data_IF_496258072286
#
_entry.id   IF_496258072286
#
_cell.length_a   1.000
_cell.length_b   1.000
_cell.length_c   1.000
_cell.angle_alpha   90.00
_cell.angle_beta   90.00
_cell.angle_gamma   90.00
#
_symmetry.space_group_name_H-M   'P 1'
#
loop_
_entity.id
_entity.type
_entity.pdbx_description
1 polymer ?
#
# COMPACT_ATOMS: atom_id res chain seq x y z
N UNK A 1 -9.28 -30.88 -16.03
CA UNK A 1 -9.82 -29.38 -15.58
C UNK A 1 -8.83 -29.17 -14.38
N UNK A 2 -7.77 -28.34 -15.06
CA UNK A 2 -7.22 -27.65 -13.96
C UNK A 2 -7.96 -27.01 -13.39
N UNK A 3 -8.02 -26.66 -12.19
CA UNK A 3 -8.94 -25.32 -11.40
C UNK A 3 -8.73 -24.10 -11.82
N UNK A 4 -9.39 -23.81 -12.64
CA UNK A 4 -9.80 -21.87 -13.26
C UNK A 4 -9.24 -21.20 -11.92
N UNK A 5 -7.85 -20.55 -11.94
CA UNK A 5 -7.53 -19.76 -10.90
C UNK A 5 -8.38 -18.74 -10.45
N UNK A 6 -8.66 -18.78 -9.16
CA UNK A 6 -9.74 -18.30 -8.81
C UNK A 6 -8.85 -16.82 -8.50
N UNK A 7 -9.14 -15.67 -9.59
CA UNK A 7 -8.77 -14.42 -9.20
C UNK A 7 -8.91 -13.52 -8.11
N UNK A 8 -7.93 -12.97 -7.15
CA UNK A 8 -8.30 -12.17 -5.96
C UNK A 8 -9.43 -11.67 -5.88
N UNK A 9 -10.56 -10.83 -7.20
CA UNK A 9 -11.64 -9.77 -7.37
C UNK A 9 -12.55 -10.79 -7.10
N UNK A 10 -12.41 -12.39 -7.29
CA UNK A 10 -13.78 -13.30 -7.04
C UNK A 10 -14.19 -13.56 -5.35
N UNK A 11 -12.76 -13.00 -4.92
CA UNK A 11 -13.23 -13.76 -3.70
C UNK A 11 -14.16 -12.82 -2.73
N UNK A 12 -14.95 -13.40 -2.56
CA UNK A 12 -16.24 -12.82 -1.73
C UNK A 12 -16.09 -12.92 -0.62
N UNK A 13 -15.38 -11.82 0.31
CA UNK A 13 -15.41 -11.45 2.02
C UNK A 13 -16.93 -11.76 2.55
N UNK A 14 -16.89 -11.06 3.94
CA UNK A 14 -18.08 -11.34 4.41
C UNK A 14 -17.84 -9.82 5.72
N UNK A 15 -18.72 -10.17 6.70
CA UNK A 15 -18.98 -9.24 7.88
C UNK A 15 -17.40 -9.50 9.26
N UNK A 16 -16.76 -8.36 9.35
CA UNK A 16 -15.87 -8.71 9.89
C UNK A 16 -15.85 -8.39 11.52
N UNK A 17 -17.33 -7.46 11.41
CA UNK A 17 -17.53 -6.24 13.06
C UNK A 17 -17.46 -7.29 14.53
N UNK A 18 -17.57 -8.73 13.75
CA UNK A 18 -17.49 -9.69 15.47
C UNK A 18 -16.09 -10.34 15.32
N UNK A 19 -15.10 -10.09 14.90
CA UNK A 19 -14.14 -10.53 14.74
C UNK A 19 -13.05 -10.26 16.23
N UNK A 20 -12.94 -8.58 16.29
CA UNK A 20 -12.36 -8.59 16.98
C UNK A 20 -12.50 -9.02 18.89
N UNK A 21 -13.98 -9.03 18.81
CA UNK A 21 -14.70 -9.43 20.11
C UNK A 21 -14.73 -10.68 20.27
N UNK A 22 -14.44 -11.60 19.03
CA UNK A 22 -14.32 -13.24 18.87
C UNK A 22 -13.11 -13.88 19.56
N UNK A 23 -11.96 -12.87 18.78
CA UNK A 23 -10.62 -12.66 18.96
C UNK A 23 -9.63 -11.77 19.65
N UNK A 24 -9.85 -11.50 20.94
CA UNK A 24 -9.49 -10.44 22.06
C UNK A 24 -7.66 -10.17 21.80
N UNK A 25 -7.17 -11.57 21.55
CA UNK A 25 -5.60 -11.65 21.64
C UNK A 25 -5.08 -11.94 20.12
N UNK A 26 -5.71 -11.33 19.12
CA UNK A 26 -5.09 -11.01 17.53
C UNK A 26 -4.38 -10.19 17.35
N UNK A 27 -2.85 -10.50 17.09
CA UNK A 27 -2.17 -9.68 16.80
C UNK A 27 -1.69 -9.26 15.39
N UNK A 28 -2.23 -10.75 14.43
CA UNK A 28 -2.31 -9.54 13.13
C UNK A 28 -3.65 -10.90 12.13
N UNK A 29 -3.68 -9.42 10.97
CA UNK A 29 -4.96 -9.90 10.42
C UNK A 29 -4.34 -9.51 8.95
N UNK A 30 -4.31 -10.70 8.05
CA UNK A 30 -4.03 -10.68 6.63
C UNK A 30 -5.32 -10.93 5.87
N UNK A 31 -5.90 -10.48 5.19
CA UNK A 31 -7.22 -10.51 4.24
C UNK A 31 -6.56 -10.34 2.69
N UNK A 32 -7.24 -11.68 2.48
CA UNK A 32 -6.64 -11.68 0.27
C UNK A 32 -8.44 -11.65 0.07
N UNK A 33 -8.96 -10.33 -0.79
CA UNK A 33 -9.42 -10.02 -1.43
C UNK A 33 -10.76 -9.86 -0.71
N UNK A 34 -10.87 -8.32 -1.42
CA UNK A 34 -12.08 -7.38 -0.86
C UNK A 34 -13.42 -7.15 -1.05
N UNK A 35 -13.86 -7.89 -2.39
CA UNK A 35 -15.16 -7.91 -2.66
C UNK A 35 -16.21 -8.53 -1.19
N UNK A 36 -17.12 -7.35 -1.01
CA UNK A 36 -18.35 -7.69 -0.35
C UNK A 36 -17.49 -7.70 1.20
N UNK A 37 -16.22 -7.17 1.36
CA UNK A 37 -15.51 -6.80 2.77
C UNK A 37 -16.08 -5.66 3.23
N UNK A 38 -16.54 -5.97 4.87
CA UNK A 38 -17.06 -5.28 5.87
C UNK A 38 -15.64 -5.30 6.93
N UNK A 39 -14.94 -4.57 7.48
CA UNK A 39 -14.53 -4.73 9.02
C UNK A 39 -15.28 -4.00 9.98
N UNK A 40 -16.02 -3.08 9.78
CA UNK A 40 -17.10 -2.62 10.34
C UNK A 40 -16.13 -1.48 11.64
N UNK A 41 -17.02 -1.28 12.21
CA UNK A 41 -16.29 -0.66 13.69
C UNK A 41 -14.92 -1.71 14.34
N UNK A 42 -13.83 -1.24 13.85
CA UNK A 42 -13.09 -1.53 14.48
C UNK A 42 -12.27 -0.90 15.74
N UNK A 43 -12.00 -1.37 16.80
CA UNK A 43 -11.87 -1.41 18.06
C UNK A 43 -10.93 -2.94 18.63
N UNK A 44 -9.59 -2.66 18.73
CA UNK A 44 -8.80 -3.85 19.11
C UNK A 44 -7.67 -3.27 19.66
N UNK A 45 -7.11 -3.57 21.09
CA UNK A 45 -5.81 -2.97 21.72
C UNK A 45 -5.04 -3.70 21.68
N UNK A 46 -4.60 -4.88 20.74
CA UNK A 46 -3.77 -5.63 20.86
C UNK A 46 -3.02 -6.06 18.75
N UNK A 47 -4.04 -5.78 17.99
CA UNK A 47 -3.82 -5.65 16.63
C UNK A 47 -2.71 -5.05 16.61
N UNK A 48 -1.79 -5.83 16.14
CA UNK A 48 -0.34 -5.08 15.34
C UNK A 48 0.11 -5.30 14.09
N UNK A 49 -0.79 -5.87 13.34
CA UNK A 49 -0.52 -6.20 11.78
C UNK A 49 -1.82 -5.91 11.34
N UNK A 50 -2.13 -5.52 10.28
CA UNK A 50 -3.00 -5.54 9.33
C UNK A 50 -2.81 -5.01 8.06
N UNK A 51 -3.23 -6.24 6.99
CA UNK A 51 -3.11 -6.55 5.64
C UNK A 51 -3.73 -6.69 4.79
N UNK A 52 -4.51 -5.69 3.90
CA UNK A 52 -5.26 -6.07 2.89
C UNK A 52 -4.41 -6.67 1.28
N UNK A 53 -4.94 -7.74 1.09
CA UNK A 53 -4.31 -7.66 -0.39
C UNK A 53 -5.57 -7.54 -0.87
N UNK A 54 -5.78 -6.74 -2.08
CA UNK A 54 -6.64 -6.53 -2.94
C UNK A 54 -6.01 -6.19 -4.99
N UNK A 55 -7.29 -6.70 -5.32
CA UNK A 55 -7.08 -6.08 -6.65
C UNK A 55 -7.88 -5.15 -6.90
N UNK A 56 -8.49 -4.60 -5.73
CA UNK A 56 -9.00 -3.30 -5.98
C UNK A 56 -9.78 -2.69 -4.39
N UNK A 57 -9.36 -2.08 -3.62
CA UNK A 57 -10.12 -1.83 -2.46
C UNK A 57 -11.16 -0.61 -2.20
N UNK A 58 -12.06 -1.49 -1.64
CA UNK A 58 -13.52 -0.86 -1.51
C UNK A 58 -13.67 0.84 -0.78
N UNK A 59 -14.04 1.96 -1.16
CA UNK A 59 -14.01 3.02 -0.46
C UNK A 59 -14.67 3.13 1.27
N UNK A 60 -15.46 1.69 1.23
CA UNK A 60 -16.08 1.51 2.43
C UNK A 60 -14.44 0.93 3.52
N UNK A 61 -14.21 -0.07 2.93
CA UNK A 61 -12.95 -0.44 3.92
C UNK A 61 -12.06 0.79 4.32
N UNK A 62 -11.50 1.95 3.15
CA UNK A 62 -10.69 2.48 3.44
C UNK A 62 -11.68 3.66 4.59
N UNK A 63 -12.89 4.09 4.59
CA UNK A 63 -13.72 4.76 5.59
C UNK A 63 -13.55 3.99 6.79
N UNK A 64 -13.84 2.41 6.98
CA UNK A 64 -13.44 1.63 8.47
C UNK A 64 -12.51 2.13 8.52
N UNK A 65 -11.41 2.03 8.26
CA UNK A 65 -9.51 2.01 8.66
C UNK A 65 -10.21 3.55 9.01
N UNK A 66 -10.42 4.66 8.58
CA UNK A 66 -10.17 5.63 9.10
C UNK A 66 -10.93 6.28 10.27
N UNK A 67 -11.60 4.98 10.62
CA UNK A 67 -12.11 4.97 11.77
C UNK A 67 -12.12 4.48 12.96
N UNK A 68 -11.18 3.61 12.64
CA UNK A 68 -10.33 2.12 13.68
C UNK A 68 -10.05 2.64 15.09
N UNK A 69 -9.87 1.99 15.49
CA UNK A 69 -9.11 2.16 16.88
C UNK A 69 -8.35 0.91 17.04
N UNK A 70 -7.37 1.41 16.99
CA UNK A 70 -6.04 0.41 16.67
C UNK A 70 -4.44 0.89 17.59
N UNK A 71 -4.38 1.22 18.58
CA UNK A 71 -3.69 1.90 19.44
C UNK A 71 -2.12 1.24 19.12
N UNK A 72 -2.24 -0.06 19.27
CA UNK A 72 -1.29 -0.83 19.09
C UNK A 72 -0.59 -1.36 17.46
N UNK A 73 -0.80 -0.64 16.39
CA UNK A 73 -0.78 -1.16 15.13
C UNK A 73 0.36 -0.61 14.68
N UNK A 74 1.49 -1.58 14.23
CA UNK A 74 2.85 -1.16 13.52
C UNK A 74 3.05 -1.42 12.31
N UNK A 75 2.00 -2.36 11.76
CA UNK A 75 2.33 -2.81 10.40
C UNK A 75 0.89 -2.22 9.94
N UNK A 76 0.74 -1.64 8.36
CA UNK A 76 -0.38 -1.35 7.96
C UNK A 76 0.13 -1.42 5.94
N UNK A 77 -0.36 -2.84 5.72
CA UNK A 77 0.00 -2.71 4.36
C UNK A 77 -1.61 -2.73 3.39
N UNK A 78 -1.44 -2.36 2.45
CA UNK A 78 -2.73 -1.94 1.70
C UNK A 78 -2.40 -2.05 0.14
N UNK A 79 -2.77 -3.20 -0.61
CA UNK A 79 -2.66 -3.38 -1.62
C UNK A 79 -4.04 -2.82 -2.43
N UNK A 80 -3.73 -1.59 -2.68
CA UNK A 80 -4.85 -0.64 -3.11
C UNK A 80 -5.89 -0.79 -4.20
N UNK A 81 -5.37 -1.55 -5.61
CA UNK A 81 -5.83 -2.31 -6.56
C UNK A 81 -6.07 -0.91 -7.73
N UNK A 82 -7.23 -1.76 -8.75
CA UNK A 82 -7.58 -0.62 -9.43
C UNK A 82 -9.30 -0.21 -10.07
N UNK A 83 -9.77 0.40 -10.18
CA UNK A 83 -10.98 0.73 -10.51
C UNK A 83 -11.71 -0.77 -11.30
N UNK A 84 -11.15 -1.03 -12.16
CA UNK A 84 -11.60 -2.80 -13.16
C UNK A 84 -11.87 -3.58 -12.24
N UNK A 85 -11.13 -3.58 -10.74
CA UNK A 85 -11.23 -4.95 -9.71
C UNK A 85 -11.42 -4.27 -8.54
N UNK A 86 -12.18 -2.91 -8.76
CA UNK A 86 -13.74 -2.52 -7.66
C UNK A 86 -12.72 -1.62 -6.18
N UNK A 87 -11.61 -0.89 -6.73
CA UNK A 87 -11.42 0.38 -6.04
C UNK A 87 -11.98 1.47 -6.34
N UNK A 88 -13.12 1.98 -5.43
CA UNK A 88 -13.75 3.20 -5.68
C UNK A 88 -13.58 4.60 -4.49
N UNK A 89 -12.45 4.31 -4.08
CA UNK A 89 -12.07 5.46 -3.44
C UNK A 89 -11.14 5.91 -4.11
N UNK A 90 -10.71 7.59 -3.49
CA UNK A 90 -9.87 8.57 -3.91
C UNK A 90 -8.43 8.63 -3.49
N UNK A 91 -7.45 8.86 -3.77
CA UNK A 91 -6.47 9.28 -3.22
C UNK A 91 -6.36 10.00 -2.17
N UNK A 92 -7.43 10.97 -2.34
CA UNK A 92 -7.18 11.63 -0.51
C UNK A 92 -7.88 10.63 0.34
N UNK A 93 -8.76 9.38 -0.03
CA UNK A 93 -8.96 8.57 0.98
C UNK A 93 -8.04 7.52 1.82
N UNK A 94 -7.35 7.83 0.74
CA UNK A 94 -6.17 6.59 0.79
C UNK A 94 -4.91 7.16 1.81
N UNK A 95 -4.57 8.59 1.63
CA UNK A 95 -3.47 9.62 2.56
C UNK A 95 -4.59 9.75 3.32
N UNK A 96 -5.84 9.49 3.81
CA UNK A 96 -6.15 9.95 5.00
C UNK A 96 -5.41 9.12 6.38
N UNK A 97 -5.32 8.04 5.77
CA UNK A 97 -4.75 6.72 6.35
C UNK A 97 -3.26 6.92 6.81
N UNK A 98 -2.48 7.77 5.77
CA UNK A 98 -1.01 8.15 6.43
C UNK A 98 -1.28 8.81 7.51
N UNK A 99 -1.62 8.51 8.75
CA UNK A 99 -1.78 9.67 9.74
C UNK A 99 -1.45 8.97 11.11
N UNK A 100 -0.53 9.69 11.79
CA UNK A 100 -0.08 9.37 13.03
C UNK A 100 -1.32 9.51 14.49
N UNK A 101 -1.99 10.33 13.99
CA UNK A 101 -3.76 10.52 14.74
C UNK A 101 -4.19 9.49 15.01
N UNK A 102 -4.33 8.52 13.63
CA UNK A 102 -5.26 7.26 13.71
C UNK A 102 -3.97 6.38 14.17
N UNK A 103 -2.73 6.06 13.74
CA UNK A 103 -2.53 4.97 13.93
C UNK A 103 -0.45 5.34 14.99
N UNK A 104 -0.78 5.37 16.02
CA UNK A 104 0.73 6.54 16.90
C UNK A 104 1.68 5.55 17.20
N UNK A 105 1.75 4.09 17.19
CA UNK A 105 2.78 3.13 17.03
C UNK A 105 2.85 2.61 15.67
N UNK A 106 2.44 3.32 14.50
CA UNK A 106 2.80 2.37 13.28
C UNK A 106 4.33 2.96 12.95
N UNK A 107 5.41 1.90 12.31
CA UNK A 107 6.35 1.73 12.20
C UNK A 107 6.67 1.01 10.48
N UNK A 108 5.63 1.03 10.12
CA UNK A 108 5.82 -0.04 8.62
C UNK A 108 4.48 0.22 7.61
N UNK A 109 4.44 1.16 6.74
CA UNK A 109 3.56 2.01 6.36
C UNK A 109 3.47 1.10 4.61
N UNK A 110 2.86 0.54 4.31
CA UNK A 110 2.62 0.08 2.81
C UNK A 110 1.54 0.42 1.88
N UNK A 111 1.24 1.41 0.87
CA UNK A 111 0.55 2.14 0.21
C UNK A 111 0.82 1.35 -0.97
N UNK A 112 0.90 0.14 -1.80
CA UNK A 112 1.16 -0.23 -3.02
C UNK A 112 0.12 -0.69 -3.89
N UNK A 113 0.55 -0.85 -5.07
CA UNK A 113 -0.71 -1.65 -6.19
C UNK A 113 -1.16 -0.70 -6.52
N UNK A 114 -1.12 0.60 -6.75
CA UNK A 114 -1.81 1.40 -7.23
C UNK A 114 -1.12 1.78 -8.78
N UNK A 115 -2.74 2.32 -9.68
CA UNK A 115 -1.78 3.10 -11.27
C UNK A 115 -1.67 4.59 -10.72
N UNK A 116 -1.77 4.95 -9.46
CA UNK A 116 -1.44 6.46 -9.15
C UNK A 116 -0.29 6.81 -8.05
N UNK A 117 0.80 5.72 -8.62
CA UNK A 117 1.85 5.34 -7.40
C UNK A 117 2.68 6.52 -7.49
N UNK A 118 2.68 7.35 -8.26
CA UNK A 118 4.04 8.90 -8.34
C UNK A 118 3.13 9.84 -7.31
N UNK A 119 1.86 9.21 -7.46
CA UNK A 119 1.45 10.59 -6.51
C UNK A 119 1.18 10.16 -5.07
N UNK A 120 1.18 8.97 -5.15
CA UNK A 120 1.06 7.90 -3.46
C UNK A 120 2.50 8.67 -2.90
N UNK A 121 3.26 8.27 -4.06
CA UNK A 121 4.84 8.74 -3.47
C UNK A 121 4.84 10.25 -3.43
N UNK A 122 5.02 10.92 -3.84
CA UNK A 122 5.03 12.27 -3.66
C UNK A 122 4.17 13.08 -1.96
N UNK A 123 3.05 12.21 -1.70
CA UNK A 123 1.84 12.66 -1.22
C UNK A 123 2.64 12.16 0.56
N UNK A 124 2.88 10.71 0.52
CA UNK A 124 3.14 10.40 1.66
C UNK A 124 4.45 10.60 2.06
N UNK A 125 5.50 11.24 1.67
CA UNK A 125 6.58 12.48 2.09
C UNK A 125 6.16 13.72 2.59
N UNK A 126 5.09 14.27 2.35
CA UNK A 126 4.74 15.52 2.96
C UNK A 126 3.41 14.58 4.46
N UNK A 127 3.13 13.12 4.74
CA UNK A 127 2.64 12.79 5.47
C UNK A 127 2.95 13.00 7.25
N UNK A 128 2.20 13.06 8.12
CA UNK A 128 3.06 13.20 9.67
C UNK A 128 3.44 11.82 10.18
N UNK A 129 2.75 10.94 9.43
CA UNK A 129 3.13 9.51 10.10
C UNK A 129 5.07 9.18 9.29
N UNK A 130 5.43 10.06 8.48
CA UNK A 130 6.48 10.03 7.92
C UNK A 130 7.62 9.39 9.08
N UNK A 131 8.04 10.19 9.34
CA UNK A 131 8.79 10.34 10.79
C UNK A 131 8.97 9.37 11.68
N UNK A 132 8.12 8.64 11.83
CA UNK A 132 7.89 7.37 12.86
C UNK A 132 8.09 5.85 11.80
N UNK A 133 7.89 6.31 10.62
CA UNK A 133 8.30 4.91 10.03
C UNK A 133 9.79 4.65 9.74
N UNK A 134 9.96 3.31 9.98
CA UNK A 134 11.31 2.47 10.03
C UNK A 134 10.96 1.64 8.51
N UNK A 135 9.95 1.44 7.93
CA UNK A 135 9.75 0.51 6.59
C UNK A 135 8.59 1.31 5.90
N UNK A 136 8.84 1.50 4.43
CA UNK A 136 7.74 2.76 3.48
C UNK A 136 7.72 1.53 2.22
N UNK A 137 6.81 0.77 2.21
CA UNK A 137 6.52 0.36 0.77
C UNK A 137 5.64 0.98 -0.39
N UNK A 138 6.08 1.13 -1.15
CA UNK A 138 5.66 1.92 -2.27
C UNK A 138 5.39 1.20 -3.85
N UNK A 139 5.57 -0.60 -3.46
CA UNK A 139 6.04 -1.27 -4.62
C UNK A 139 4.21 -1.70 -5.16
N UNK A 140 4.55 -2.78 -6.26
CA UNK A 140 3.99 -3.20 -6.80
C UNK A 140 2.65 -2.54 -7.52
N UNK A 141 2.89 -1.05 -7.95
CA UNK A 141 2.25 -0.24 -8.68
C UNK A 141 3.04 0.38 -10.03
N UNK A 142 2.58 1.56 -10.52
CA UNK A 142 3.33 2.33 -11.73
C UNK A 142 4.09 3.09 -11.48
N UNK A 143 5.08 3.09 -9.99
CA UNK A 143 6.29 3.55 -9.95
C UNK A 143 7.07 4.11 -10.84
N UNK A 144 6.93 5.83 -11.40
CA UNK A 144 7.87 6.06 -12.54
C UNK A 144 8.97 7.11 -11.92
N UNK A 145 9.83 7.29 -13.16
CA UNK A 145 11.07 8.22 -12.64
C UNK A 145 10.63 9.43 -12.00
N UNK A 146 9.39 10.21 -12.21
CA UNK A 146 8.72 10.94 -11.87
C UNK A 146 8.50 10.64 -10.17
N UNK A 147 7.85 10.01 -9.99
CA UNK A 147 7.90 9.54 -8.25
C UNK A 147 8.90 9.38 -7.44
N UNK A 148 9.89 9.31 -8.69
CA UNK A 148 11.34 8.59 -7.77
C UNK A 148 12.25 10.15 -7.38
N UNK A 149 11.76 10.88 -8.58
CA UNK A 149 12.43 12.70 -8.49
C UNK A 149 11.67 13.03 -7.53
N UNK A 150 10.60 12.92 -6.86
CA UNK A 150 10.26 13.48 -5.73
C UNK A 150 10.94 12.65 -4.21
N UNK A 151 11.08 11.10 -4.42
CA UNK A 151 11.86 10.92 -3.15
C UNK A 151 13.33 11.36 -3.43
N UNK A 152 13.56 11.54 -4.54
CA UNK A 152 15.37 11.99 -4.40
C UNK A 152 15.38 13.45 -3.61
N UNK A 153 14.14 14.27 -3.95
CA UNK A 153 14.06 15.81 -3.56
C UNK A 153 13.96 15.90 -1.91
N UNK A 154 13.09 15.14 -1.85
CA UNK A 154 12.77 14.90 -0.23
C UNK A 154 13.58 13.34 0.81
N UNK A 155 14.88 13.25 0.19
CA UNK A 155 15.80 12.31 0.36
C UNK A 155 16.27 12.46 1.75
N UNK A 156 16.48 14.04 2.62
CA UNK A 156 16.37 13.86 3.72
C UNK A 156 15.80 13.40 4.89
N UNK A 157 14.18 13.48 4.48
CA UNK A 157 12.97 13.46 5.30
C UNK A 157 12.95 11.80 5.11
N UNK A 158 13.84 11.05 4.34
CA UNK A 158 13.63 9.39 4.14
C UNK A 158 14.52 8.68 4.98
N UNK A 159 15.90 9.18 5.03
CA UNK A 159 17.40 8.64 4.71
C UNK A 159 17.25 8.11 6.70
N UNK A 160 16.33 8.33 7.79
CA UNK A 160 16.12 7.84 8.78
C UNK A 160 15.45 6.20 8.59
N UNK A 161 14.38 5.67 7.22
CA UNK A 161 13.68 4.75 7.07
C UNK A 161 15.01 3.64 7.30
N UNK A 162 14.49 2.44 7.78
CA UNK A 162 15.60 1.09 7.82
C UNK A 162 15.07 0.63 5.88
N UNK A 163 14.03 0.78 5.69
CA UNK A 163 13.71 -0.06 4.75
C UNK A 163 12.35 0.69 3.45
N UNK A 164 13.30 1.22 2.06
CA UNK A 164 12.21 1.76 0.77
C UNK A 164 12.10 0.36 0.18
N UNK A 165 10.94 0.05 0.11
CA UNK A 165 10.82 -1.05 -0.26
C UNK A 165 9.64 -0.62 -1.95
N UNK A 166 10.45 -0.56 -3.67
CA UNK A 166 9.86 -0.32 -4.46
C UNK A 166 9.71 -0.92 -5.56
N UNK A 167 9.77 -2.34 -5.01
CA UNK A 167 9.65 -3.55 -5.70
C UNK A 167 8.54 -3.45 -6.87
N UNK A 168 8.72 -4.06 -8.17
CA UNK A 168 7.68 -4.17 -9.22
C UNK A 168 7.12 -2.68 -9.67
N UNK A 169 8.22 -2.30 -10.04
CA UNK A 169 8.36 -0.52 -10.53
C UNK A 169 8.71 -0.65 -12.27
N UNK A 170 8.25 0.83 -12.49
CA UNK A 170 8.57 1.46 -13.69
C UNK A 170 9.78 2.32 -14.03
N UNK A 171 10.77 2.14 -12.97
CA UNK A 171 12.03 3.36 -13.10
C UNK A 171 13.04 2.82 -14.16
N UNK A 172 13.64 3.75 -14.59
CA UNK A 172 14.48 3.53 -15.79
C UNK A 172 15.80 2.93 -15.01
N UNK A 173 16.62 2.42 -15.20
CA UNK A 173 18.16 2.01 -14.66
C UNK A 173 18.99 3.38 -14.24
N UNK A 174 18.92 4.29 -14.82
CA UNK A 174 19.44 5.67 -14.67
C UNK A 174 18.81 6.02 -13.39
N UNK A 175 17.39 6.09 -12.93
CA UNK A 175 16.72 6.54 -11.87
C UNK A 175 17.06 5.25 -11.04
N UNK A 176 17.31 4.30 -10.88
CA UNK A 176 17.67 3.16 -9.79
C UNK A 176 18.85 3.36 -9.39
N UNK A 177 20.35 3.85 -10.10
CA UNK A 177 21.15 4.38 -10.02
C UNK A 177 21.67 5.23 -9.06
N UNK A 178 20.80 6.68 -9.43
CA UNK A 178 20.16 7.91 -8.64
C UNK A 178 20.11 7.40 -7.17
N UNK A 179 18.73 6.65 -7.46
CA UNK A 179 18.32 5.99 -5.83
C UNK A 179 19.47 5.77 -5.04
N UNK A 180 19.83 4.46 -5.36
CA UNK A 180 21.43 3.87 -5.01
C UNK A 180 21.97 4.77 -4.51
N UNK A 181 22.93 5.49 -5.10
CA UNK A 181 23.71 6.73 -4.80
C UNK A 181 23.41 7.46 -3.43
N UNK A 182 22.03 8.12 -3.58
CA UNK A 182 21.33 8.92 -2.85
C UNK A 182 20.81 8.57 -1.55
N UNK A 183 20.51 7.67 -1.57
CA UNK A 183 19.46 6.76 -0.45
C UNK A 183 20.76 5.91 0.31
N UNK A 184 20.68 6.34 1.75
CA UNK A 184 21.89 5.28 2.23
C UNK A 184 20.96 4.15 3.06
N UNK A 185 19.93 4.14 2.65
CA UNK A 185 18.79 3.12 3.50
C UNK A 185 18.45 1.83 2.64
N UNK A 186 18.36 0.44 3.38
CA UNK A 186 17.92 -0.94 2.56
C UNK A 186 17.07 -0.21 1.54
N UNK A 187 17.35 -0.36 -0.09
CA UNK A 187 16.78 -0.34 -1.02
C UNK A 187 15.95 -1.25 -1.70
N UNK A 188 14.81 -1.88 -1.57
CA UNK A 188 14.77 -2.57 -2.99
C UNK A 188 13.91 -2.20 -3.87
N UNK A 189 14.91 -2.63 -4.91
CA UNK A 189 14.37 -1.64 -6.64
C UNK A 189 14.31 -2.86 -7.13
N UNK A 190 13.70 -4.98 -6.84
CA UNK A 190 13.72 -5.96 -7.68
C UNK A 190 12.52 -5.83 -8.75
N UNK A 191 12.65 -6.29 -9.90
CA UNK A 191 10.98 -6.47 -11.04
C UNK A 191 10.93 -5.78 -11.56
N UNK A 192 12.06 -4.29 -11.49
CA UNK A 192 12.22 -3.42 -12.95
C UNK A 192 10.81 -3.66 -13.99
N UNK A 193 10.01 -3.19 -14.64
CA UNK A 193 8.72 -3.40 -15.50
C UNK A 193 10.03 -2.28 -16.71
N UNK A 194 9.39 -3.06 -18.10
CA UNK A 194 9.14 -1.93 -19.18
C UNK A 194 7.98 -1.36 -19.48
N UNK A 195 7.23 -0.19 -19.96
CA UNK A 195 5.97 0.00 -20.24
C UNK A 195 5.96 -0.97 -21.33
N UNK A 196 4.53 -1.02 -21.86
CA UNK A 196 4.43 -1.80 -22.83
C UNK A 196 3.73 -0.74 -24.05
N UNK A 197 4.36 -0.92 -25.08
CA UNK A 197 3.99 0.50 -26.17
C UNK A 197 3.24 -0.56 -26.96
N UNK A 198 1.92 0.27 -27.51
CA UNK A 198 0.79 -0.71 -28.41
C UNK A 198 0.02 0.49 -29.00
N UNK A 199 0.70 0.66 -30.29
CA UNK A 199 0.31 1.79 -31.13
C UNK A 199 0.69 3.40 -31.07
N UNK A 200 1.96 3.23 -29.79
CA UNK A 200 2.22 4.61 -29.48
C UNK A 200 1.85 5.24 -28.35
N UNK A 201 0.82 4.54 -28.24
CA UNK A 201 0.15 4.82 -26.63
C UNK A 201 0.95 3.55 -25.66
N UNK A 202 1.67 3.94 -24.30
CA UNK A 202 2.50 3.60 -23.64
C UNK A 202 1.72 3.11 -22.39
N UNK A 203 1.39 1.91 -21.90
CA UNK A 203 0.54 1.55 -20.71
C UNK A 203 1.65 0.58 -20.14
N UNK A 204 1.19 1.51 -18.57
CA UNK A 204 1.87 0.55 -17.38
C UNK A 204 0.41 -0.12 -16.57
N UNK A 205 1.01 -1.58 -15.93
CA UNK A 205 -0.17 -2.23 -15.25
C UNK A 205 0.59 -2.31 -13.80
N UNK A 206 -0.42 -1.84 -12.89
CA UNK A 206 -0.25 -2.28 -11.01
C UNK A 206 -0.24 -3.98 -10.96
N UNK A 207 0.29 -4.68 -10.15
CA UNK A 207 0.86 -6.07 -10.23
C UNK A 207 -0.90 -6.42 -9.95
N UNK A 208 -0.92 -7.45 -11.04
CA UNK A 208 -1.93 -8.61 -10.98
C UNK A 208 -1.98 -9.46 -9.19
N UNK A 209 -2.53 -8.99 -8.52
CA UNK A 209 -2.99 -9.70 -7.44
C UNK A 209 -3.44 -11.26 -7.66
N UNK A 210 -3.23 -11.96 -7.77
CA UNK A 210 -3.48 -13.94 -7.73
C UNK A 210 -3.99 -14.23 -6.75
#
# INVERSE_FOLDING_TARGET
>A
MESEDCEISWIKQGDYSRLYAALPNLKELIIKGASDLRLGAIHHEKLEHLEIISGGIPSNVLAELQNAQLPALKTLKLFLGVEGYGFDGSLDDVMALASKDLFPQLTHLGLMNSEEQDDIARRVLESNILPQLNVLELSCGTLTDNGAEALLEHKDRIAHLETLDLHHHYLTPEMQEKLKAALPINLNLSEALEPDDYDGDIYMNAMYTE
#
